data_IF_328588423397
#
_entry.id   IF_328588423397
#
_cell.length_a   1.000
_cell.length_b   1.000
_cell.length_c   1.000
_cell.angle_alpha   90.00
_cell.angle_beta   90.00
_cell.angle_gamma   90.00
#
_symmetry.space_group_name_H-M   'P 1'
#
loop_
_entity.id
_entity.type
_entity.pdbx_description
1 polymer ?
#
# COMPACT_ATOMS: atom_id res chain seq x y z
N UNK A 1 35.41 5.24 2.94
CA UNK A 1 35.59 4.90 4.55
C UNK A 1 34.60 5.49 5.31
N UNK A 2 33.05 4.63 5.73
CA UNK A 2 32.51 4.54 6.41
C UNK A 2 30.93 3.93 6.06
N UNK A 3 31.05 2.78 6.43
CA UNK A 3 29.68 1.92 5.96
C UNK A 3 28.74 2.04 7.22
N UNK A 4 27.75 2.79 7.47
CA UNK A 4 27.12 2.12 8.69
C UNK A 4 26.21 0.89 8.17
N UNK A 5 26.65 -0.18 8.50
CA UNK A 5 25.93 -1.59 8.74
C UNK A 5 24.90 -1.33 9.43
N UNK A 6 23.75 -1.73 8.72
CA UNK A 6 22.45 -2.18 9.44
C UNK A 6 22.03 -3.09 10.22
N UNK A 7 22.52 -3.07 11.57
CA UNK A 7 22.45 -4.28 12.39
C UNK A 7 21.66 -5.17 12.64
N UNK A 8 21.48 -6.42 12.68
CA UNK A 8 20.70 -7.46 12.48
C UNK A 8 19.61 -7.34 13.76
N UNK A 9 18.28 -7.77 13.78
CA UNK A 9 17.39 -7.44 15.10
C UNK A 9 18.43 -8.18 16.56
N UNK A 10 18.90 -7.64 17.24
CA UNK A 10 18.82 -7.33 18.47
C UNK A 10 17.53 -7.20 19.27
N UNK A 11 17.17 -8.26 20.02
CA UNK A 11 15.63 -8.07 20.76
C UNK A 11 15.79 -7.14 20.91
N UNK A 12 14.88 -6.34 20.35
CA UNK A 12 13.93 -4.75 20.61
C UNK A 12 13.49 -4.45 21.60
N UNK A 13 13.75 -3.74 22.77
CA UNK A 13 12.63 -3.56 23.98
C UNK A 13 11.31 -3.43 23.43
N UNK A 14 10.28 -3.55 23.95
CA UNK A 14 8.95 -3.51 23.39
C UNK A 14 8.54 -2.19 23.64
N UNK A 15 8.26 -2.04 22.46
CA UNK A 15 7.94 -0.41 21.77
C UNK A 15 7.42 0.71 23.02
N UNK A 16 8.49 1.96 23.68
CA UNK A 16 7.84 2.62 24.61
C UNK A 16 6.60 3.70 23.98
N UNK A 17 5.66 3.65 24.35
CA UNK A 17 4.31 4.96 24.02
C UNK A 17 3.04 4.72 23.99
N UNK A 18 2.13 5.16 24.49
CA UNK A 18 0.79 5.46 24.34
C UNK A 18 0.18 4.72 22.85
N UNK A 19 1.07 5.22 21.83
CA UNK A 19 0.43 4.09 20.48
C UNK A 19 1.13 2.84 20.20
N UNK A 20 2.56 2.85 21.04
CA UNK A 20 3.06 1.79 20.38
C UNK A 20 2.82 0.29 20.93
N UNK A 21 2.29 0.09 21.99
CA UNK A 21 1.45 -1.09 22.19
C UNK A 21 -0.28 -1.00 21.90
N UNK A 22 -0.76 -0.32 21.15
CA UNK A 22 -2.00 0.04 20.55
C UNK A 22 -1.76 -0.91 19.38
N UNK A 23 -2.88 -1.61 18.94
CA UNK A 23 -3.15 -2.15 17.55
C UNK A 23 -3.52 -1.25 17.15
N UNK A 24 -2.78 -1.15 15.98
CA UNK A 24 -2.72 -0.41 14.35
C UNK A 24 -4.02 -1.38 14.15
N UNK A 25 -5.22 -0.48 13.38
CA UNK A 25 -6.44 -1.45 13.14
C UNK A 25 -6.36 -1.89 11.21
N UNK A 26 -6.56 -0.38 11.05
CA UNK A 26 -6.71 -0.29 9.91
C UNK A 26 -6.22 1.22 9.01
N UNK A 27 -6.15 1.08 7.53
CA UNK A 27 -6.08 2.83 7.09
C UNK A 27 -7.25 2.97 6.11
N UNK A 28 -7.92 3.98 6.62
CA UNK A 28 -8.98 4.97 5.44
C UNK A 28 -8.80 5.46 4.38
N UNK A 29 -8.58 5.02 3.36
CA UNK A 29 -8.79 5.92 1.99
C UNK A 29 -10.11 6.06 1.59
N UNK A 30 -10.33 7.45 1.21
CA UNK A 30 -11.59 8.56 1.37
C UNK A 30 -11.31 8.37 -0.20
N UNK A 31 -12.62 7.89 -0.60
CA UNK A 31 -12.77 7.13 -2.54
C UNK A 31 -14.02 8.18 -3.00
N UNK A 32 -13.89 8.51 -3.95
CA UNK A 32 -15.24 9.69 -4.83
C UNK A 32 -15.83 8.24 -5.55
N UNK A 33 -15.23 7.21 -5.94
CA UNK A 33 -16.39 6.19 -6.40
C UNK A 33 -15.84 5.23 -5.69
N UNK A 34 -16.62 4.56 -5.38
CA UNK A 34 -16.12 3.05 -4.10
C UNK A 34 -16.22 2.22 -5.04
N UNK A 35 -17.08 2.07 -6.04
CA UNK A 35 -17.39 0.29 -7.08
C UNK A 35 -16.24 0.79 -7.76
N UNK A 36 -15.46 1.78 -8.57
CA UNK A 36 -14.34 1.36 -9.55
C UNK A 36 -12.98 1.24 -8.18
N UNK A 37 -13.22 1.90 -6.98
CA UNK A 37 -12.20 1.57 -6.33
C UNK A 37 -12.18 -0.04 -5.80
N UNK A 38 -13.27 -0.53 -5.22
CA UNK A 38 -13.60 -1.73 -5.34
C UNK A 38 -12.92 -2.36 -5.89
N UNK A 39 -13.72 -2.86 -7.22
CA UNK A 39 -13.33 -3.41 -8.70
C UNK A 39 -11.53 -3.48 -8.38
N UNK A 40 -10.81 -2.47 -8.51
CA UNK A 40 -9.23 -1.94 -8.74
C UNK A 40 -8.83 -2.85 -7.47
N UNK A 41 -8.38 -2.48 -6.35
CA UNK A 41 -8.52 -3.22 -5.22
C UNK A 41 -8.43 -4.96 -5.09
N UNK A 42 -9.55 -5.19 -5.44
CA UNK A 42 -10.10 -6.78 -5.35
C UNK A 42 -9.59 -7.10 -6.30
N UNK A 43 -10.13 -7.23 -7.73
CA UNK A 43 -9.80 -7.86 -9.20
C UNK A 43 -9.21 -7.04 -9.50
N UNK A 44 -8.19 -6.32 -9.77
CA UNK A 44 -6.95 -5.96 -10.17
C UNK A 44 -5.41 -6.64 -9.65
N UNK A 45 -5.62 -5.83 -7.95
CA UNK A 45 -4.90 -5.96 -7.20
C UNK A 45 -4.79 -7.52 -6.34
N UNK A 46 -5.79 -8.01 -6.43
CA UNK A 46 -6.08 -9.25 -5.93
C UNK A 46 -6.61 -9.30 -4.56
N UNK A 47 -6.71 -8.00 -3.85
CA UNK A 47 -6.78 -7.97 -2.23
C UNK A 47 -8.07 -8.64 -1.97
N UNK A 48 -7.90 -9.81 -0.82
CA UNK A 48 -9.49 -10.37 -0.48
C UNK A 48 -10.50 -9.15 0.27
N UNK A 49 -12.26 -9.15 0.27
CA UNK A 49 -12.91 -8.45 1.05
C UNK A 49 -13.31 -9.34 2.41
N UNK A 50 -13.34 -8.38 3.07
CA UNK A 50 -12.83 -8.93 4.47
C UNK A 50 -14.79 -8.48 4.87
N UNK A 51 -15.07 -7.48 4.34
CA UNK A 51 -16.42 -6.91 4.23
C UNK A 51 -16.84 -5.20 3.38
N UNK A 52 -18.49 -5.72 3.01
CA UNK A 52 -18.01 -4.53 2.44
C UNK A 52 -20.09 -4.51 2.37
N UNK A 53 -19.73 -2.92 2.26
CA UNK A 53 -21.97 -2.30 2.15
C UNK A 53 -21.70 -0.96 1.24
N UNK A 54 -22.77 -0.75 1.26
CA UNK A 54 -22.81 0.74 0.32
C UNK A 54 -22.01 1.75 0.20
N UNK A 55 -21.55 1.64 1.67
CA UNK A 55 -20.41 3.21 2.04
C UNK A 55 -18.99 3.04 1.95
N UNK A 56 -18.78 0.88 2.21
CA UNK A 56 -17.73 0.80 2.84
C UNK A 56 -17.03 -0.71 2.49
N UNK A 57 -16.10 -0.52 2.04
CA UNK A 57 -15.21 -1.76 2.02
C UNK A 57 -13.99 -2.12 2.32
N UNK A 58 -13.81 -3.52 3.31
CA UNK A 58 -12.46 -3.39 3.71
C UNK A 58 -12.14 -4.90 3.13
N UNK A 59 -10.60 -4.40 2.83
CA UNK A 59 -9.73 -4.94 2.27
C UNK A 59 -8.70 -5.92 2.69
N UNK A 60 -8.55 -7.16 3.04
CA UNK A 60 -7.43 -7.69 3.27
C UNK A 60 -5.75 -7.91 2.93
N UNK A 61 -5.07 -7.46 3.53
CA UNK A 61 -3.39 -7.30 3.03
C UNK A 61 -2.75 -8.43 4.20
N UNK A 62 -1.96 -8.30 3.96
CA UNK A 62 -0.33 -9.56 4.50
C UNK A 62 -0.42 -8.47 6.50
N UNK A 63 -0.85 -7.67 6.49
CA UNK A 63 -1.02 -6.91 7.91
C UNK A 63 -2.09 -5.80 7.80
N UNK A 64 -1.89 -4.55 8.01
CA UNK A 64 -2.92 -3.76 8.10
C UNK A 64 -3.69 -3.87 7.23
N UNK A 65 -5.47 -4.12 7.24
CA UNK A 65 -6.21 -3.68 6.10
C UNK A 65 -6.91 -2.47 5.44
N UNK A 66 -6.75 -2.51 4.61
CA UNK A 66 -7.83 -1.13 3.67
C UNK A 66 -9.14 -1.22 3.85
N UNK A 67 -8.97 0.11 4.16
CA UNK A 67 -10.73 0.25 4.42
C UNK A 67 -11.00 1.94 3.37
N UNK A 68 -11.50 1.03 1.94
CA UNK A 68 -12.09 2.02 1.25
C UNK A 68 -13.74 2.99 1.84
N UNK A 69 -13.49 3.86 1.90
CA UNK A 69 -14.65 4.37 2.11
C UNK A 69 -15.06 5.43 1.40
N UNK A 70 -16.65 5.86 1.49
CA UNK A 70 -17.12 6.90 0.76
C UNK A 70 -18.31 7.63 1.36
N UNK A 71 -18.03 8.97 1.03
CA UNK A 71 -19.49 9.79 1.84
C UNK A 71 -18.74 10.96 2.28
N UNK A 72 -17.48 11.81 2.30
CA UNK A 72 -16.90 12.52 2.59
C UNK A 72 -17.10 13.57 1.24
N UNK A 73 -17.57 15.09 1.06
CA UNK A 73 -17.50 15.96 -0.06
C UNK A 73 -16.13 16.16 -0.33
N UNK A 74 -15.51 15.88 -1.41
CA UNK A 74 -14.24 15.92 -1.74
C UNK A 74 -13.63 17.61 -1.07
N UNK A 75 -13.09 17.76 -0.04
CA UNK A 75 -12.30 19.29 0.48
C UNK A 75 -11.67 19.94 -0.05
N UNK A 76 -11.37 20.30 -1.32
CA UNK A 76 -10.07 20.65 -2.17
C UNK A 76 -9.54 19.81 -3.09
N UNK A 77 -9.07 20.40 -4.42
CA UNK A 77 -8.21 19.14 -5.37
C UNK A 77 -6.68 19.51 -5.16
N UNK A 78 -6.14 18.63 -3.78
CA UNK A 78 -5.02 18.54 -3.55
C UNK A 78 -4.30 17.41 -3.76
N UNK A 79 -3.26 17.10 -3.68
CA UNK A 79 -2.82 16.18 -4.23
C UNK A 79 -2.79 14.64 -4.01
N UNK A 80 -2.13 13.68 -4.42
CA UNK A 80 -2.56 12.20 -3.98
C UNK A 80 -2.62 12.57 -2.83
N UNK A 81 -3.41 11.52 -1.85
CA UNK A 81 -3.89 11.89 -0.79
C UNK A 81 -3.25 10.98 0.27
N UNK A 82 -2.69 9.52 -0.26
CA UNK A 82 -2.57 8.84 0.89
C UNK A 82 -1.31 7.99 -0.11
N UNK A 83 -0.06 7.84 0.15
CA UNK A 83 0.90 6.27 -0.33
C UNK A 83 1.01 5.48 0.64
N UNK A 84 0.49 4.21 -0.40
CA UNK A 84 0.48 2.63 0.25
C UNK A 84 1.90 2.13 -0.22
N UNK A 85 2.68 1.31 0.89
CA UNK A 85 4.21 1.07 0.59
C UNK A 85 3.32 -0.85 0.58
N UNK A 86 3.94 -1.48 -0.18
CA UNK A 86 3.47 -2.95 -0.71
C UNK A 86 5.19 -3.99 -0.75
N UNK A 87 5.76 -4.19 0.28
CA UNK A 87 6.39 -5.22 0.30
C UNK A 87 6.51 -6.51 -0.62
N UNK A 88 6.98 -6.76 -1.76
CA UNK A 88 7.12 -7.78 -2.53
C UNK A 88 8.48 -8.80 -2.98
N UNK A 89 8.13 -10.74 -3.38
CA UNK A 89 9.55 -11.05 -2.73
C UNK A 89 9.61 -10.80 -4.23
N UNK A 90 9.62 -10.56 -5.74
CA UNK A 90 9.71 -10.55 -6.61
C UNK A 90 8.77 -9.40 -7.55
N UNK A 91 9.75 -8.05 -7.41
CA UNK A 91 9.67 -6.38 -8.15
C UNK A 91 8.71 -6.77 -9.45
N UNK A 92 9.86 -7.55 -10.16
CA UNK A 92 10.01 -7.71 -11.66
C UNK A 92 8.46 -9.06 -11.92
N UNK A 93 8.69 -9.88 -11.46
CA UNK A 93 7.25 -10.61 -11.83
C UNK A 93 5.83 -9.73 -11.23
N UNK A 94 5.57 -9.39 -10.47
CA UNK A 94 5.22 -7.98 -9.64
C UNK A 94 4.07 -7.35 -10.46
N UNK A 95 5.59 -6.94 -11.30
CA UNK A 95 5.05 -5.50 -12.12
C UNK A 95 4.46 -6.13 -13.74
N UNK A 96 4.98 -7.42 -14.12
CA UNK A 96 4.72 -7.97 -15.38
C UNK A 96 2.98 -8.60 -15.03
N UNK A 97 2.91 -9.17 -13.49
CA UNK A 97 1.48 -9.26 -13.61
C UNK A 97 0.54 -7.78 -13.64
N UNK A 98 0.79 -7.00 -12.96
CA UNK A 98 0.29 -5.90 -13.12
C UNK A 98 -0.10 -5.06 -14.15
N UNK A 99 1.28 -5.57 -15.16
CA UNK A 99 0.95 -5.05 -16.49
C UNK A 99 -0.42 -5.80 -17.58
N UNK A 100 -0.01 -6.69 -16.56
CA UNK A 100 -0.89 -8.09 -17.34
C UNK A 100 -2.40 -7.66 -17.39
N UNK A 101 -2.47 -7.53 -16.26
CA UNK A 101 -3.64 -6.75 -15.39
C UNK A 101 -4.30 -5.16 -16.24
N UNK A 102 -3.57 -4.69 -16.77
CA UNK A 102 -3.76 -3.45 -17.17
C UNK A 102 -2.91 -2.25 -16.15
N UNK A 103 -2.16 -2.34 -15.75
CA UNK A 103 -1.63 -1.50 -14.71
C UNK A 103 -0.65 -1.05 -15.16
N UNK A 104 -0.10 0.08 -15.28
CA UNK A 104 0.72 0.93 -15.51
C UNK A 104 2.07 1.29 -14.38
N UNK A 105 2.62 0.78 -14.50
CA UNK A 105 3.98 1.29 -13.50
C UNK A 105 5.35 1.75 -13.77
N UNK A 106 5.24 2.66 -13.57
CA UNK A 106 6.66 3.53 -13.04
C UNK A 106 7.85 2.76 -13.09
N UNK A 107 8.95 3.06 -13.59
CA UNK A 107 10.53 2.31 -14.03
C UNK A 107 10.93 2.01 -12.39
N UNK A 108 10.99 0.96 -12.40
CA UNK A 108 12.37 0.37 -11.30
C UNK A 108 13.49 1.09 -11.43
N UNK A 109 13.64 1.65 -9.71
CA UNK A 109 15.00 2.25 -9.17
C UNK A 109 15.29 1.22 -7.69
N UNK A 110 16.66 1.42 -8.60
CA UNK A 110 17.67 1.07 -7.44
C UNK A 110 17.83 1.58 -6.45
N UNK A 111 17.95 1.53 -5.20
CA UNK A 111 17.66 1.94 -3.74
C UNK A 111 18.96 1.76 -3.11
N UNK A 112 19.58 2.05 -1.97
CA UNK A 112 20.66 1.22 -0.95
C UNK A 112 19.83 0.26 -0.20
N UNK A 113 18.52 0.26 -0.08
CA UNK A 113 17.36 -0.33 0.90
C UNK A 113 16.89 -1.27 0.22
N UNK A 114 16.81 -1.76 -1.24
CA UNK A 114 16.45 -2.32 -1.94
C UNK A 114 16.00 -1.80 -3.85
N UNK A 115 14.63 -2.27 -4.41
CA UNK A 115 14.05 -1.94 -5.51
C UNK A 115 12.66 -1.43 -5.41
N UNK A 116 12.62 -0.27 -6.07
CA UNK A 116 11.50 0.25 -5.59
C UNK A 116 10.45 0.53 -6.74
N UNK A 117 9.18 0.12 -7.02
CA UNK A 117 8.92 0.90 -8.20
C UNK A 117 7.18 1.35 -7.71
N UNK A 118 6.38 2.35 -8.42
CA UNK A 118 5.43 2.70 -8.06
C UNK A 118 4.01 2.70 -8.60
N UNK A 119 2.65 2.47 -8.64
CA UNK A 119 1.81 2.87 -9.74
C UNK A 119 0.83 3.53 -8.79
N UNK A 120 -0.37 4.11 -10.00
CA UNK A 120 -1.73 5.01 -9.47
C UNK A 120 -2.72 4.11 -9.27
N UNK A 121 -3.64 4.06 -8.65
CA UNK A 121 -5.17 3.61 -8.53
C UNK A 121 -5.76 4.63 -9.43
N UNK A 122 -6.94 4.30 -9.34
CA UNK A 122 -8.10 5.13 -10.13
C UNK A 122 -8.47 6.23 -9.89
N UNK A 123 -8.30 6.71 -8.80
CA UNK A 123 -8.28 8.38 -8.32
C UNK A 123 -6.92 8.80 -8.36
N UNK A 124 -5.96 8.25 -8.55
CA UNK A 124 -4.35 9.05 -8.22
C UNK A 124 -4.07 8.38 -6.91
N UNK A 125 -3.89 7.94 -6.26
CA UNK A 125 -3.05 7.42 -5.02
C UNK A 125 -2.29 6.81 -5.43
N UNK A 126 -0.82 7.15 -5.18
CA UNK A 126 0.36 6.15 -4.88
C UNK A 126 0.35 4.88 -4.21
N UNK A 127 0.58 3.94 -5.04
CA UNK A 127 0.72 2.29 -4.34
C UNK A 127 2.45 2.23 -4.89
N UNK A 128 2.94 2.05 -3.81
CA UNK A 128 4.47 1.81 -3.48
C UNK A 128 4.47 0.21 -3.88
N UNK A 129 5.73 -0.36 -4.37
CA UNK A 129 6.19 -1.38 -4.82
C UNK A 129 7.82 -1.59 -4.10
N UNK A 130 8.33 -2.04 -3.27
CA UNK A 130 9.61 -2.46 -2.87
C UNK A 130 9.70 -3.96 -3.11
N UNK A 131 10.91 -4.31 -3.19
CA UNK A 131 11.68 -5.86 -2.98
C UNK A 131 13.29 -5.63 -2.33
N UNK A 132 13.27 -5.30 -0.94
CA UNK A 132 14.27 -5.05 0.20
C UNK A 132 15.09 -5.97 -0.53
N UNK A 133 16.31 -5.40 -0.25
CA UNK A 133 17.97 -5.79 0.08
C UNK A 133 17.77 -6.89 1.10
N UNK A 134 17.86 -8.17 0.91
CA UNK A 134 18.42 -9.06 1.60
C UNK A 134 19.65 -8.62 2.80
#
# INVERSE_FOLDING_TARGET
>A
MRDAAYGGPGAMAPPEGLLASAKFSEVFVWVKNLRKMRAFYHETLGLPIAYENERFVELRTGGVPIALHSGRKAVGRSKPHWFLEFVVRDLDATIRMLRARGVTCERVREEPFGRISSFVDPEGNVIGLEESSR
#
